data_IF_696670949765
#
_entry.id   IF_696670949765
#
_cell.length_a   1.000
_cell.length_b   1.000
_cell.length_c   1.000
_cell.angle_alpha   90.00
_cell.angle_beta   90.00
_cell.angle_gamma   90.00
#
_symmetry.space_group_name_H-M   'P 1'
#
loop_
_entity.id
_entity.type
_entity.pdbx_description
1 polymer ?
#
# COMPACT_ATOMS: atom_id res chain seq x y z
N UNK A 1 26.83 30.82 28.48
CA UNK A 1 25.84 30.66 27.24
C UNK A 1 26.21 30.49 26.24
N UNK A 2 27.03 30.50 25.43
CA UNK A 2 27.37 30.03 24.22
C UNK A 2 27.64 28.76 22.76
N UNK A 3 27.67 27.56 24.10
CA UNK A 3 28.19 26.32 23.28
C UNK A 3 27.11 25.69 22.54
N UNK A 4 25.74 25.75 22.93
CA UNK A 4 24.53 25.41 22.28
C UNK A 4 24.45 25.34 21.36
N UNK A 5 24.75 26.94 20.59
CA UNK A 5 23.71 26.89 18.98
C UNK A 5 24.72 26.47 17.93
N UNK A 6 25.89 25.60 17.86
CA UNK A 6 27.30 25.63 17.09
C UNK A 6 26.81 23.64 16.69
N UNK A 7 26.13 23.40 17.63
CA UNK A 7 25.68 21.85 17.72
C UNK A 7 24.59 21.20 16.61
N UNK A 8 23.22 22.56 16.84
CA UNK A 8 22.08 22.32 15.57
C UNK A 8 22.34 22.58 14.01
N UNK A 9 23.58 23.62 13.63
CA UNK A 9 23.90 23.51 12.31
C UNK A 9 24.44 22.49 11.50
N UNK A 10 25.08 21.30 12.32
CA UNK A 10 26.07 20.42 11.80
C UNK A 10 24.83 19.30 11.78
N UNK A 11 24.05 19.08 12.39
CA UNK A 11 23.17 18.25 11.93
C UNK A 11 22.03 18.03 10.83
N UNK A 12 21.55 19.60 10.79
CA UNK A 12 21.02 19.85 9.73
C UNK A 12 21.73 20.02 8.11
N UNK A 13 22.35 19.64 8.22
CA UNK A 13 23.46 19.63 6.86
C UNK A 13 23.86 18.43 6.93
N UNK A 14 23.44 17.08 7.80
CA UNK A 14 23.66 15.48 7.60
C UNK A 14 22.84 14.84 7.06
N UNK A 15 21.70 15.27 7.48
CA UNK A 15 19.93 14.74 7.27
C UNK A 15 19.49 14.58 6.06
N UNK A 16 19.96 16.14 5.41
CA UNK A 16 19.15 16.16 4.06
C UNK A 16 19.86 15.46 2.69
N UNK A 17 20.97 14.77 3.03
CA UNK A 17 21.56 14.32 1.34
C UNK A 17 21.55 12.66 1.89
N UNK A 18 21.40 11.88 2.92
CA UNK A 18 20.89 10.44 3.64
C UNK A 18 19.68 10.58 3.34
N UNK A 19 19.07 11.02 3.94
CA UNK A 19 17.06 11.40 3.74
C UNK A 19 17.12 11.42 2.29
N UNK A 20 17.50 12.14 1.50
CA UNK A 20 16.95 12.02 0.33
C UNK A 20 16.99 10.14 -1.02
N UNK A 21 18.76 10.15 -0.72
CA UNK A 21 18.91 9.03 -0.82
C UNK A 21 17.74 7.90 -0.66
N UNK A 22 17.71 7.64 0.68
CA UNK A 22 17.17 6.59 1.50
C UNK A 22 15.43 6.47 0.61
N UNK A 23 14.48 8.06 0.44
CA UNK A 23 13.32 8.10 -0.51
C UNK A 23 13.44 7.60 -1.87
N UNK A 24 14.63 8.01 -2.40
CA UNK A 24 14.69 6.77 -3.40
C UNK A 24 14.68 5.81 -3.60
N UNK A 25 15.57 5.09 -2.96
CA UNK A 25 15.73 3.52 -2.07
C UNK A 25 14.46 2.82 -1.83
N UNK A 26 13.88 3.57 -0.96
CA UNK A 26 12.10 3.37 -1.26
C UNK A 26 11.19 3.38 -2.36
N UNK A 27 11.58 4.05 -3.20
CA UNK A 27 10.68 4.64 -4.02
C UNK A 27 11.05 3.10 -5.35
N UNK A 28 12.09 2.45 -5.30
CA UNK A 28 12.68 1.56 -5.89
C UNK A 28 12.77 0.54 -5.78
N UNK A 29 12.49 0.14 -4.43
CA UNK A 29 11.74 -0.90 -3.66
C UNK A 29 10.67 -1.23 -3.78
N UNK A 30 9.93 -0.13 -3.36
CA UNK A 30 7.99 -0.20 -3.85
C UNK A 30 7.80 -0.60 -5.27
N UNK A 31 8.56 -0.32 -6.23
CA UNK A 31 8.30 -0.48 -7.78
C UNK A 31 8.54 -2.10 -7.66
N UNK A 32 9.75 -2.19 -7.17
CA UNK A 32 10.45 -4.12 -7.47
C UNK A 32 8.97 -4.48 -7.08
N UNK A 33 8.58 -4.59 -5.66
CA UNK A 33 7.95 -5.00 -5.02
C UNK A 33 6.32 -5.28 -5.49
N UNK A 34 5.95 -4.29 -6.10
CA UNK A 34 5.30 -4.40 -7.03
C UNK A 34 5.39 -4.77 -8.25
N UNK A 35 6.48 -4.50 -9.08
CA UNK A 35 6.27 -5.77 -10.20
C UNK A 35 6.16 -7.22 -10.02
N UNK A 36 6.87 -7.86 -8.67
CA UNK A 36 7.41 -9.10 -8.27
C UNK A 36 5.77 -9.60 -8.10
N UNK A 37 5.02 -8.80 -7.32
CA UNK A 37 3.79 -9.45 -6.65
C UNK A 37 2.79 -9.28 -7.88
N UNK A 38 2.70 -8.53 -9.18
CA UNK A 38 2.25 -8.18 -10.19
C UNK A 38 2.63 -9.65 -10.57
N UNK A 39 4.01 -10.28 -11.02
CA UNK A 39 4.62 -11.38 -11.55
C UNK A 39 4.20 -12.51 -11.16
N UNK A 40 4.50 -12.81 -9.76
CA UNK A 40 3.51 -13.83 -8.93
C UNK A 40 1.81 -14.19 -9.23
N UNK A 41 1.35 -13.06 -9.63
CA UNK A 41 -0.53 -13.14 -9.47
C UNK A 41 -1.20 -13.02 -10.30
N UNK A 42 -0.77 -13.63 -11.45
CA UNK A 42 -2.10 -13.71 -12.64
C UNK A 42 -3.13 -12.39 -12.64
N UNK A 43 -2.45 -11.18 -12.43
CA UNK A 43 -3.29 -9.92 -12.15
C UNK A 43 -3.70 -9.58 -13.87
N UNK A 44 -4.89 -9.16 -14.20
CA UNK A 44 -5.75 -8.46 -15.34
C UNK A 44 -5.51 -7.11 -15.63
N UNK A 45 -5.65 -6.67 -16.34
CA UNK A 45 -6.38 -5.29 -16.41
C UNK A 45 -7.74 -5.52 -15.85
N UNK A 46 -7.75 -4.00 -15.24
CA UNK A 46 -8.90 -3.73 -14.71
C UNK A 46 -9.14 -4.74 -13.15
N UNK A 47 -7.97 -5.04 -12.58
CA UNK A 47 -8.14 -5.88 -11.63
C UNK A 47 -7.63 -4.96 -10.06
N UNK A 48 -8.14 -5.13 -8.95
CA UNK A 48 -7.91 -4.39 -8.09
C UNK A 48 -6.80 -4.50 -6.65
N UNK A 49 -6.23 -3.71 -6.53
CA UNK A 49 -4.64 -4.07 -5.95
C UNK A 49 -4.54 -3.12 -4.52
N UNK A 50 -5.03 -4.22 -3.20
CA UNK A 50 -5.32 -3.00 -2.12
C UNK A 50 -3.16 -3.10 -1.23
N UNK A 51 -2.99 -1.55 -0.80
CA UNK A 51 -2.16 -1.34 -0.18
C UNK A 51 -2.77 -0.70 0.97
N UNK A 52 -1.96 -1.22 2.06
CA UNK A 52 -1.92 -0.66 3.56
C UNK A 52 -0.29 -0.26 3.41
N UNK A 53 0.15 0.89 4.01
CA UNK A 53 1.05 1.08 4.44
C UNK A 53 1.31 2.14 5.73
N UNK A 54 2.17 1.67 6.82
CA UNK A 54 2.76 2.56 7.30
C UNK A 54 3.94 3.78 7.40
N UNK A 55 3.49 4.78 7.15
CA UNK A 55 4.94 5.33 6.67
C UNK A 55 5.73 5.78 7.56
N UNK A 56 5.54 5.87 9.18
CA UNK A 56 6.76 5.41 10.27
C UNK A 56 7.34 4.66 10.16
N UNK A 57 6.52 3.23 9.93
CA UNK A 57 7.45 1.88 9.88
C UNK A 57 8.58 1.87 8.95
N UNK A 58 8.36 2.58 7.88
CA UNK A 58 8.91 2.94 6.63
C UNK A 58 10.13 3.38 7.08
N UNK A 59 9.91 4.75 8.04
CA UNK A 59 11.32 5.28 7.98
C UNK A 59 11.60 5.01 9.60
N UNK A 60 11.73 3.30 10.15
CA UNK A 60 11.70 2.72 11.07
C UNK A 60 11.68 3.28 12.14
N UNK A 61 10.11 4.03 12.53
CA UNK A 61 9.48 4.50 13.55
C UNK A 61 8.36 3.51 13.77
N UNK A 62 7.83 3.25 15.25
CA UNK A 62 6.62 2.77 15.33
C UNK A 62 5.40 3.39 14.58
N UNK A 63 4.58 2.31 13.98
CA UNK A 63 3.52 2.98 13.69
C UNK A 63 2.64 3.72 14.37
N UNK A 64 2.19 4.79 13.11
CA UNK A 64 1.42 5.63 13.97
C UNK A 64 1.87 6.67 15.03
N UNK A 65 2.82 6.81 15.11
CA UNK A 65 4.23 7.71 15.66
C UNK A 65 4.74 9.22 15.64
N UNK A 66 5.03 8.58 14.42
CA UNK A 66 5.94 9.73 13.38
C UNK A 66 5.84 9.22 11.88
N UNK A 67 4.65 10.14 10.95
CA UNK A 67 4.00 9.69 9.77
C UNK A 67 4.81 11.11 9.18
N UNK A 68 5.55 10.31 7.82
CA UNK A 68 6.26 11.39 7.09
C UNK A 68 5.53 11.14 5.40
N UNK A 69 4.70 11.95 5.13
CA UNK A 69 4.14 12.33 3.52
C UNK A 69 5.13 12.40 2.39
N UNK A 70 6.76 12.64 2.96
CA UNK A 70 7.75 11.85 1.89
C UNK A 70 8.01 10.80 1.27
N UNK A 71 8.18 10.12 2.79
CA UNK A 71 7.96 8.36 2.50
C UNK A 71 7.12 7.51 2.37
N UNK A 72 5.41 8.44 2.70
CA UNK A 72 4.39 8.08 1.77
C UNK A 72 4.31 8.34 0.42
N UNK A 73 5.02 8.99 -0.03
CA UNK A 73 5.13 9.87 -1.33
C UNK A 73 5.49 8.67 -2.37
N UNK A 74 6.93 8.84 -1.69
CA UNK A 74 8.22 7.61 -2.49
C UNK A 74 7.67 6.18 -2.49
N UNK A 75 7.07 5.43 -1.57
CA UNK A 75 6.20 4.24 -1.29
C UNK A 75 5.11 4.44 -2.81
N UNK A 76 4.04 5.29 -2.68
CA UNK A 76 2.92 5.69 -3.89
C UNK A 76 3.64 5.29 -5.02
N UNK A 77 4.61 6.27 -5.33
CA UNK A 77 4.88 6.74 -6.40
C UNK A 77 5.68 5.18 -7.35
N UNK A 78 6.59 4.37 -6.78
CA UNK A 78 6.70 3.25 -6.63
C UNK A 78 5.82 2.14 -7.13
N UNK A 79 4.68 2.43 -6.07
CA UNK A 79 3.73 1.20 -6.76
C UNK A 79 2.65 1.77 -7.27
N UNK A 80 2.30 2.88 -7.76
CA UNK A 80 1.08 3.37 -8.90
C UNK A 80 1.66 3.70 -9.72
N UNK A 81 3.08 3.65 -10.19
CA UNK A 81 3.59 3.86 -11.52
C UNK A 81 3.53 2.19 -12.37
N UNK A 82 3.77 1.36 -11.64
CA UNK A 82 3.82 0.04 -12.02
C UNK A 82 2.47 -0.65 -12.18
N UNK A 83 1.42 -0.56 -11.61
CA UNK A 83 -0.27 -0.60 -11.58
C UNK A 83 -0.59 0.41 -12.60
N UNK A 84 -0.43 1.98 -12.95
CA UNK A 84 -0.92 2.15 -14.10
C UNK A 84 -0.16 1.51 -15.54
N UNK A 85 1.01 1.33 -15.17
CA UNK A 85 1.56 0.91 -16.67
C UNK A 85 0.78 -0.84 -16.71
N UNK A 86 0.58 -1.28 -15.68
CA UNK A 86 -0.24 -2.72 -16.48
C UNK A 86 -2.22 -2.69 -16.22
N UNK A 87 -2.44 -1.11 -16.06
CA UNK A 87 -4.37 -0.77 -16.02
C UNK A 87 -5.05 -1.64 -14.94
N UNK A 88 -4.04 -1.79 -13.83
CA UNK A 88 -4.43 -2.45 -12.76
C UNK A 88 -4.93 -0.95 -11.67
N UNK A 89 -6.03 -1.02 -10.75
CA UNK A 89 -7.19 -0.30 -9.98
C UNK A 89 -6.03 -0.59 -8.63
N UNK A 90 -5.69 0.99 -7.72
CA UNK A 90 -5.14 0.88 -6.62
C UNK A 90 -5.99 1.36 -5.71
N UNK A 91 -6.34 0.52 -4.90
CA UNK A 91 -7.06 0.58 -3.61
C UNK A 91 -6.40 0.85 -2.21
N UNK A 92 -6.30 2.34 -1.70
CA UNK A 92 -4.98 2.81 -0.99
C UNK A 92 -5.88 3.03 0.55
N UNK A 93 -5.44 1.83 1.97
CA UNK A 93 -6.27 1.77 2.58
C UNK A 93 -5.74 2.97 3.53
N UNK A 94 -7.01 3.36 4.20
CA UNK A 94 -6.88 4.38 5.66
C UNK A 94 -6.51 3.71 6.90
N UNK A 95 -5.86 4.57 7.65
CA UNK A 95 -5.91 4.00 9.36
C UNK A 95 -7.29 3.95 9.85
N UNK A 96 -6.81 2.88 10.78
CA UNK A 96 -8.14 2.81 11.85
C UNK A 96 -9.10 4.37 12.53
N UNK A 97 -8.48 5.69 12.46
CA UNK A 97 -9.34 6.77 12.57
C UNK A 97 -10.19 6.96 11.57
N UNK A 98 -9.70 6.23 10.56
CA UNK A 98 -10.93 6.46 9.27
C UNK A 98 -11.86 4.96 9.15
N UNK A 99 -11.80 3.85 9.92
CA UNK A 99 -12.33 2.71 9.94
C UNK A 99 -11.86 1.87 9.01
N UNK A 100 -10.58 2.15 8.66
CA UNK A 100 -9.97 1.37 7.39
C UNK A 100 -10.77 1.79 6.07
N UNK A 101 -11.62 2.88 5.91
CA UNK A 101 -11.64 3.12 4.34
C UNK A 101 -10.76 3.77 3.91
N UNK A 102 -10.82 3.14 2.05
CA UNK A 102 -10.00 3.03 0.79
C UNK A 102 -10.49 4.34 0.03
N UNK A 103 -8.98 4.73 -0.60
CA UNK A 103 -8.92 5.79 -1.32
C UNK A 103 -8.71 4.90 -2.31
N UNK A 104 -9.63 5.48 -3.66
CA UNK A 104 -9.30 4.73 -5.07
C UNK A 104 -9.78 5.78 -6.02
N UNK A 105 -9.86 5.78 -7.28
CA UNK A 105 -10.42 6.54 -8.51
C UNK A 105 -11.51 6.13 -8.99
N UNK A 106 -12.59 7.43 -9.16
CA UNK A 106 -13.95 6.87 -9.52
C UNK A 106 -14.20 5.68 -10.44
N UNK A 107 -13.28 5.75 -11.16
CA UNK A 107 -13.60 4.64 -12.39
C UNK A 107 -13.52 3.08 -11.68
N UNK A 108 -12.48 3.23 -10.56
CA UNK A 108 -12.80 1.68 -9.68
C UNK A 108 -14.06 1.48 -8.82
N UNK A 109 -14.16 2.92 -8.10
CA UNK A 109 -15.79 2.81 -7.83
C UNK A 109 -16.69 2.00 -8.40
N UNK A 110 -16.89 3.07 -9.49
CA UNK A 110 -17.80 2.72 -10.74
C UNK A 110 -17.78 1.16 -10.89
N UNK A 111 -16.48 0.75 -11.72
CA UNK A 111 -16.34 -0.80 -11.96
C UNK A 111 -16.83 -2.01 -10.98
N UNK A 112 -16.18 -1.62 -9.62
CA UNK A 112 -16.60 -2.07 -8.20
C UNK A 112 -17.59 -2.09 -7.96
N UNK A 113 -19.05 -1.32 -8.09
CA UNK A 113 -19.83 -0.78 -7.37
C UNK A 113 -19.73 -0.96 -5.69
N UNK A 114 -18.40 0.61 -5.34
CA UNK A 114 -18.47 0.58 -4.45
C UNK A 114 -19.30 1.74 -3.78
N UNK A 115 -19.23 1.42 -2.30
CA UNK A 115 -20.53 2.65 -1.75
C UNK A 115 -19.14 3.85 -1.29
N UNK A 116 -19.70 4.98 -1.94
CA UNK A 116 -19.02 6.36 -1.41
C UNK A 116 -19.13 6.68 -0.21
N UNK A 117 -18.19 7.38 0.80
CA UNK A 117 -18.05 7.95 2.05
C UNK A 117 -17.86 9.41 1.65
N UNK A 118 -18.13 10.05 3.07
CA UNK A 118 -17.66 11.84 2.42
C UNK A 118 -16.69 11.94 3.23
N UNK A 119 -15.54 11.49 3.06
CA UNK A 119 -14.03 11.86 3.92
C UNK A 119 -12.99 12.43 3.32
N UNK A 120 -11.87 13.21 3.51
CA UNK A 120 -10.49 13.56 2.91
C UNK A 120 -9.81 13.11 4.47
N UNK A 121 -9.11 12.16 3.67
CA UNK A 121 -8.17 11.42 4.77
C UNK A 121 -6.85 12.91 5.06
N UNK A 122 -6.31 12.59 5.76
CA UNK A 122 -4.89 13.44 6.98
C UNK A 122 -4.37 12.55 7.21
N UNK A 123 -3.25 12.93 7.16
CA UNK A 123 -1.79 12.70 8.02
C UNK A 123 -2.21 11.76 9.12
N UNK A 124 -2.51 12.58 10.13
CA UNK A 124 -3.30 12.30 11.48
C UNK A 124 -4.91 11.45 11.26
N UNK A 125 -5.94 11.61 10.73
CA UNK A 125 -6.80 10.74 10.29
C UNK A 125 -6.97 10.35 9.07
N UNK A 126 -6.57 8.92 8.86
CA UNK A 126 -6.22 8.37 7.40
C UNK A 126 -4.87 7.60 6.96
N UNK A 127 -4.07 8.70 7.58
CA UNK A 127 -2.49 8.30 7.38
C UNK A 127 -2.02 8.91 6.06
N UNK A 128 -0.65 9.17 6.26
CA UNK A 128 0.00 9.62 5.16
C UNK A 128 -0.53 9.03 3.47
N UNK A 129 -0.25 8.01 3.70
CA UNK A 129 -0.24 6.72 2.61
C UNK A 129 -1.79 7.37 1.49
N UNK A 130 -2.68 6.72 2.22
CA UNK A 130 -4.17 7.25 2.03
C UNK A 130 -4.66 8.73 1.58
N UNK A 131 -3.63 9.18 2.45
CA UNK A 131 -3.58 11.37 1.94
C UNK A 131 -3.06 11.48 0.86
N UNK A 132 -1.58 10.75 0.84
CA UNK A 132 -0.98 10.49 -0.61
C UNK A 132 -1.79 10.09 -1.49
N UNK A 133 -2.88 9.50 -1.74
CA UNK A 133 -3.21 8.54 -2.65
C UNK A 133 -4.37 9.49 -3.00
N UNK A 134 -5.34 10.13 -2.23
CA UNK A 134 -6.63 11.11 -2.43
C UNK A 134 -5.93 12.32 -3.38
N UNK A 135 -4.32 12.61 -3.11
CA UNK A 135 -4.03 14.08 -3.26
C UNK A 135 -3.58 13.41 -5.11
N UNK A 136 -3.08 12.56 -5.27
CA UNK A 136 -2.48 11.79 -6.62
C UNK A 136 -3.14 11.57 -7.88
N UNK A 137 -4.36 10.83 -7.19
CA UNK A 137 -5.39 10.18 -8.03
C UNK A 137 -6.10 11.25 -8.77
N UNK A 138 -6.17 11.14 -10.23
CA UNK A 138 -6.99 12.14 -11.10
C UNK A 138 -8.27 12.52 -10.84
N UNK A 139 -9.36 11.37 -10.15
CA UNK A 139 -10.64 11.53 -9.35
C UNK A 139 -10.69 10.58 -8.24
N UNK A 140 -9.93 11.59 -7.06
CA UNK A 140 -10.42 10.36 -5.89
C UNK A 140 -11.30 10.02 -5.06
N UNK A 141 -12.28 8.97 -4.95
CA UNK A 141 -13.09 8.45 -3.91
C UNK A 141 -12.76 8.04 -2.90
N UNK A 142 -13.21 8.62 -2.09
CA UNK A 142 -12.99 7.59 -0.30
C UNK A 142 -14.36 6.47 -0.54
N UNK A 143 -13.86 5.37 -0.39
CA UNK A 143 -15.11 4.26 -0.25
C UNK A 143 -14.90 3.92 1.23
N UNK A 144 -16.17 3.29 1.81
CA UNK A 144 -15.87 2.59 3.19
C UNK A 144 -15.47 1.31 3.24
N UNK A 145 -16.18 0.44 1.80
CA UNK A 145 -14.93 -0.79 1.93
C UNK A 145 -15.30 -0.85 0.68
N UNK A 146 -14.26 -2.29 0.35
CA UNK A 146 -14.04 -2.90 -0.98
C UNK A 146 -14.79 -4.36 -1.52
N UNK A 147 -15.41 -4.25 0.27
CA UNK A 147 -16.20 -5.53 -0.10
C UNK A 147 -15.46 -7.23 -0.52
N UNK A 148 -14.10 -7.11 -0.10
CA UNK A 148 -13.18 -8.30 -0.61
C UNK A 148 -12.88 -8.66 -2.26
N UNK A 149 -13.10 -7.17 -2.83
CA UNK A 149 -12.94 -6.98 -4.43
C UNK A 149 -11.32 -7.38 -5.20
N UNK A 150 -10.34 -6.95 -4.34
CA UNK A 150 -8.72 -6.78 -4.08
C UNK A 150 -8.39 -8.72 -4.60
N UNK A 151 -7.61 -8.33 -6.08
CA UNK A 151 -7.20 -9.76 -6.45
C UNK A 151 -5.78 -10.01 -5.67
N UNK A 152 -5.33 -9.08 -5.60
CA UNK A 152 -3.90 -8.92 -4.69
C UNK A 152 -3.47 -7.91 -3.56
N UNK A 153 -2.48 -7.86 -2.87
CA UNK A 153 -2.18 -6.65 -2.51
C UNK A 153 -0.70 -6.71 -1.15
N UNK A 154 -0.31 -5.45 -1.25
CA UNK A 154 0.70 -5.55 0.30
C UNK A 154 -0.11 -5.32 1.34
N UNK A 155 0.89 -5.04 2.22
CA UNK A 155 1.25 -4.51 3.68
C UNK A 155 2.24 -4.53 3.67
N UNK A 156 2.54 -2.74 4.28
CA UNK A 156 4.11 -2.39 4.40
C UNK A 156 3.63 -2.08 5.92
N UNK A 157 4.60 -2.29 7.02
CA UNK A 157 4.67 -2.32 8.27
C UNK A 157 3.28 -2.96 9.45
N UNK A 158 3.00 -3.97 8.38
CA UNK A 158 1.83 -4.30 9.11
C UNK A 158 0.41 -4.29 9.37
N UNK A 159 -0.08 -3.48 8.55
CA UNK A 159 -1.37 -2.25 8.43
C UNK A 159 -2.56 -3.62 8.14
N UNK A 160 -2.22 -4.76 8.44
CA UNK A 160 -3.53 -5.89 8.18
C UNK A 160 -4.44 -5.08 7.00
N UNK A 161 -4.31 -6.62 5.69
CA UNK A 161 -5.13 -6.13 4.29
C UNK A 161 -5.68 -7.03 3.92
N UNK A 162 -5.98 -8.16 4.77
CA UNK A 162 -6.53 -9.78 4.07
C UNK A 162 -7.97 -9.38 4.28
N UNK A 163 -8.80 -8.31 5.16
CA UNK A 163 -9.87 -8.23 5.03
C UNK A 163 -10.65 -7.77 3.67
N UNK A 164 -9.37 -6.90 2.80
CA UNK A 164 -9.98 -6.25 1.22
C UNK A 164 -10.06 -7.37 0.40
N UNK A 165 -9.15 -8.59 0.43
CA UNK A 165 -8.65 -9.24 -0.41
C UNK A 165 -9.92 -10.54 -0.35
N UNK A 166 -10.17 -10.99 -1.95
CA UNK A 166 -10.62 -12.02 -1.95
C UNK A 166 -10.69 -13.10 -1.41
N UNK A 167 -11.38 -14.11 -0.85
CA UNK A 167 -10.88 -15.69 0.00
C UNK A 167 -10.77 -16.21 -1.29
N UNK A 168 -9.78 -17.35 -1.16
CA UNK A 168 -9.32 -17.51 -0.34
C UNK A 168 -8.30 -16.66 0.10
N UNK A 169 -7.49 -15.71 1.36
CA UNK A 169 -6.37 -15.17 0.82
C UNK A 169 -4.95 -15.75 0.96
N UNK A 170 -3.95 -15.82 0.62
CA UNK A 170 -2.76 -17.09 0.36
C UNK A 170 -1.79 -15.82 0.50
N UNK A 171 -0.41 -16.28 1.17
CA UNK A 171 0.58 -15.40 1.04
C UNK A 171 1.54 -15.61 0.02
N UNK A 172 2.20 -14.67 -0.58
CA UNK A 172 2.77 -14.66 -1.33
C UNK A 172 4.47 -14.14 -0.87
N UNK A 173 5.47 -15.25 -1.42
CA UNK A 173 6.63 -14.62 -1.11
C UNK A 173 7.79 -14.06 -2.42
N UNK A 174 7.94 -13.11 -2.27
CA UNK A 174 8.86 -12.32 -3.07
C UNK A 174 10.66 -12.07 -2.24
N UNK A 175 11.50 -11.98 -3.26
CA UNK A 175 12.61 -12.00 -2.59
C UNK A 175 12.74 -10.66 -1.93
N UNK A 176 11.94 -9.38 -1.77
CA UNK A 176 12.56 -8.49 -0.94
C UNK A 176 10.96 -8.83 0.12
N UNK A 177 11.54 -8.24 1.27
CA UNK A 177 10.89 -8.54 2.69
C UNK A 177 10.79 -7.32 3.60
N UNK A 178 11.09 -6.38 2.87
CA UNK A 178 10.95 -4.66 3.96
C UNK A 178 11.14 -3.45 2.54
N UNK A 179 10.17 -2.48 3.11
CA UNK A 179 10.60 -1.29 2.17
C UNK A 179 10.98 -0.26 3.08
N UNK A 180 12.14 0.19 2.94
CA UNK A 180 12.62 0.98 4.55
C UNK A 180 12.77 0.02 5.26
N UNK A 181 12.39 0.36 6.45
CA UNK A 181 12.62 -0.29 7.84
C UNK A 181 11.47 -1.10 7.95
N UNK A 182 9.99 -0.99 7.46
CA UNK A 182 8.80 -2.18 7.05
C UNK A 182 9.43 -2.96 6.99
N UNK A 183 8.77 -4.14 7.54
CA UNK A 183 8.41 -5.46 7.28
C UNK A 183 7.03 -5.75 5.88
N UNK A 184 7.31 -5.84 4.77
CA UNK A 184 6.63 -6.39 3.74
C UNK A 184 5.70 -7.30 4.00
N UNK A 185 4.59 -7.39 3.27
CA UNK A 185 4.11 -8.87 3.27
C UNK A 185 3.32 -8.96 2.49
N UNK A 186 3.51 -9.65 1.47
CA UNK A 186 2.40 -9.79 0.26
C UNK A 186 1.51 -10.93 0.42
N UNK A 187 0.09 -10.86 -0.51
CA UNK A 187 -0.87 -12.01 -0.55
C UNK A 187 -1.81 -11.45 -1.90
N UNK A 188 -2.19 -12.97 -2.22
CA UNK A 188 -2.94 -13.15 -3.32
C UNK A 188 -4.61 -13.68 -2.72
N UNK A 189 -5.19 -13.81 -4.14
CA UNK A 189 -6.64 -14.22 -3.77
C UNK A 189 -6.11 -15.66 -4.28
N UNK A 190 -6.85 -16.84 -4.27
CA UNK A 190 -6.43 -18.22 -4.41
C UNK A 190 -7.90 -18.63 -4.76
N UNK A 191 -8.94 -19.13 -5.50
CA UNK A 191 -9.97 -19.71 -5.87
C UNK A 191 -10.95 -20.81 -4.69
N UNK A 192 -11.18 -20.80 -3.84
CA UNK A 192 -11.76 -21.69 -2.78
C UNK A 192 -11.51 -22.86 -3.49
N UNK A 193 -11.94 -24.01 -2.79
CA UNK A 193 -11.71 -25.33 -3.17
C UNK A 193 -13.22 -25.64 -2.73
N UNK A 194 -14.37 -25.88 -3.72
CA UNK A 194 -15.90 -26.09 -3.17
C UNK A 194 -16.10 -27.94 -3.61
N UNK A 195 -16.58 -28.51 -3.14
CA UNK A 195 -16.88 -30.03 -3.06
C UNK A 195 -15.93 -30.97 -2.48
N UNK A 196 -16.61 -31.78 -2.50
CA UNK A 196 -16.01 -33.21 -1.31
C UNK A 196 -14.70 -34.04 -2.36
N UNK A 197 -14.86 -35.33 -1.60
CA UNK A 197 -13.97 -36.56 -1.89
C UNK A 197 -14.24 -36.68 -3.46
N UNK A 198 -15.00 -36.49 -4.25
CA UNK A 198 -15.10 -36.67 -5.51
C UNK A 198 -15.20 -35.61 -6.68
N UNK A 199 -14.11 -34.28 -5.87
CA UNK A 199 -14.13 -33.60 -6.52
C UNK A 199 -13.04 -32.99 -7.18
N UNK A 200 -12.59 -33.33 -8.38
CA UNK A 200 -11.47 -32.72 -9.18
C UNK A 200 -11.28 -31.17 -8.91
N UNK A 201 -10.18 -30.97 -8.90
CA UNK A 201 -9.40 -29.74 -9.08
C UNK A 201 -8.69 -29.29 -10.14
N UNK A 202 -8.28 -27.96 -10.62
CA UNK A 202 -7.84 -26.80 -11.58
C UNK A 202 -6.36 -26.57 -11.08
N UNK A 203 -5.22 -27.45 -11.22
CA UNK A 203 -4.10 -27.31 -10.22
C UNK A 203 -3.59 -25.45 -10.99
N UNK A 204 -3.79 -24.74 -12.01
CA UNK A 204 -3.64 -24.26 -12.70
C UNK A 204 -4.06 -22.88 -11.97
N UNK A 205 -5.11 -22.68 -10.97
CA UNK A 205 -5.85 -21.77 -9.98
C UNK A 205 -5.35 -22.21 -8.71
N UNK A 206 -4.23 -22.85 -8.57
CA UNK A 206 -3.63 -22.97 -7.25
C UNK A 206 -2.46 -21.66 -7.09
#
# INVERSE_FOLDING_TARGET
MKKKRRIHRIWLNVVNGDEMADLNEIRKQSEKAAEAVCEATRLKEGDLFVVGCSSSEVIGERIGTCSSLEAAEAVFEGIYAVLQKRKIFLAAQCCEHLNRALIVEREACERFDLEEVNVIPQPKAGGSFGTTAYHRFADPVAVESICQKASAGMDIGGTLIGMHIKPVVVPIRIHLNRIGEAVLTCARRRPPFVGGQRALYNDDLL
#
